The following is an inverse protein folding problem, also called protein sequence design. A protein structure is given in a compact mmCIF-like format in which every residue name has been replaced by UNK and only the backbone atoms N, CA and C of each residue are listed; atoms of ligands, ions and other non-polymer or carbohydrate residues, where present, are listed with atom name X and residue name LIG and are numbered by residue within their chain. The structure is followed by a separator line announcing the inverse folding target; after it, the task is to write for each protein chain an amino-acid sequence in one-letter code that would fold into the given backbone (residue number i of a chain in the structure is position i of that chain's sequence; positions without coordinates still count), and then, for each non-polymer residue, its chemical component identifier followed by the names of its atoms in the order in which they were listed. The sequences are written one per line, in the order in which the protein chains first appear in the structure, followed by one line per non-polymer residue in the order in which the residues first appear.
data_IF_424306703609
#
_entry.id   IF_424306703609
#
_cell.length_a   1.000
_cell.length_b   1.000
_cell.length_c   1.000
_cell.angle_alpha   90.00
_cell.angle_beta   90.00
_cell.angle_gamma   90.00
#
_symmetry.space_group_name_H-M   'P 1'
#
loop_
_entity.id
_entity.type
_entity.pdbx_description
1 polymer ?
#
# COMPACT_ATOMS: atom_id res chain seq x y z
N UNK A 1 -18.38 -32.94 15.99
CA UNK A 1 -18.44 -32.18 14.65
C UNK A 1 -17.95 -32.41 13.96
N UNK A 2 -18.03 -33.21 12.61
CA UNK A 2 -16.99 -34.31 11.74
C UNK A 2 -16.44 -33.01 10.84
N UNK A 3 -15.24 -33.24 10.75
CA UNK A 3 -14.43 -32.58 9.44
C UNK A 3 -14.53 -32.52 7.71
N UNK A 4 -15.17 -33.60 7.62
CA UNK A 4 -15.55 -34.51 6.22
C UNK A 4 -17.23 -34.09 5.77
N UNK A 5 -17.76 -33.61 6.75
CA UNK A 5 -19.64 -33.72 6.84
C UNK A 5 -19.60 -32.08 6.58
N UNK A 6 -18.46 -31.10 7.75
CA UNK A 6 -18.40 -29.74 7.26
C UNK A 6 -17.98 -29.11 6.01
N UNK A 7 -16.60 -30.09 5.76
CA UNK A 7 -16.52 -29.44 4.44
C UNK A 7 -17.51 -29.99 3.19
N UNK A 8 -18.10 -30.40 3.32
CA UNK A 8 -19.67 -30.78 2.39
C UNK A 8 -20.23 -29.34 2.45
N UNK A 9 -21.04 -28.98 3.41
CA UNK A 9 -21.60 -27.51 4.28
C UNK A 9 -21.16 -26.76 3.15
N UNK A 10 -20.05 -26.33 3.88
CA UNK A 10 -18.98 -25.11 3.65
C UNK A 10 -18.87 -25.16 1.94
N UNK A 11 -18.37 -26.28 1.93
CA UNK A 11 -18.64 -26.16 -0.25
C UNK A 11 -19.63 -25.93 -0.76
N UNK A 12 -20.84 -26.21 -0.32
CA UNK A 12 -22.29 -25.94 -0.93
C UNK A 12 -22.53 -24.92 -0.89
N UNK A 13 -22.51 -24.25 0.20
CA UNK A 13 -22.56 -22.90 1.05
C UNK A 13 -21.68 -21.71 -0.66
N UNK A 14 -20.43 -22.12 -0.45
CA UNK A 14 -19.81 -20.93 -1.08
C UNK A 14 -20.02 -21.26 -2.71
N UNK A 15 -20.61 -22.35 -3.31
CA UNK A 15 -20.88 -22.87 -4.43
C UNK A 15 -22.42 -21.71 -4.73
N UNK A 16 -22.99 -22.06 -3.73
CA UNK A 16 -24.41 -21.05 -3.95
C UNK A 16 -24.22 -19.57 -3.65
N UNK A 17 -23.13 -19.30 -2.81
CA UNK A 17 -23.35 -17.70 -2.31
C UNK A 17 -22.98 -17.09 -3.95
N UNK A 18 -22.24 -17.95 -4.53
CA UNK A 18 -21.36 -16.91 -6.23
C UNK A 18 -22.28 -17.38 -7.31
N UNK A 19 -24.07 -18.59 -7.05
CA UNK A 19 -24.70 -18.53 -8.26
C UNK A 19 -25.53 -17.91 -7.90
N UNK A 20 -25.86 -17.45 -9.21
CA UNK A 20 -27.52 -16.09 -9.44
C UNK A 20 -28.29 -17.17 -9.69
N UNK A 21 -29.29 -16.83 -8.69
CA UNK A 21 -30.59 -17.79 -8.90
C UNK A 21 -31.68 -16.45 -9.66
N UNK A 22 -32.36 -16.81 -11.07
CA UNK A 22 -33.00 -16.07 -11.40
C UNK A 22 -32.55 -14.44 -11.94
N UNK A 23 -31.02 -14.19 -12.16
CA UNK A 23 -30.52 -13.52 -12.85
C UNK A 23 -30.24 -12.19 -11.33
N UNK A 24 -30.12 -13.18 -10.33
CA UNK A 24 -29.87 -12.03 -8.88
C UNK A 24 -29.38 -13.07 -8.09
N UNK A 25 -28.26 -12.27 -7.55
CA UNK A 25 -26.97 -13.21 -6.53
C UNK A 25 -28.06 -13.34 -5.67
N UNK A 26 -27.98 -14.05 -4.22
CA UNK A 26 -28.80 -14.73 -3.60
C UNK A 26 -28.30 -13.92 -2.19
N UNK A 27 -28.83 -13.49 -1.00
CA UNK A 27 -28.88 -13.40 0.22
C UNK A 27 -28.69 -14.78 0.80
N UNK A 28 -27.26 -13.95 1.85
CA UNK A 28 -26.85 -15.09 3.02
C UNK A 28 -27.61 -16.34 3.54
N UNK A 29 -28.93 -15.91 3.45
CA UNK A 29 -29.71 -17.14 4.33
C UNK A 29 -29.95 -17.80 3.10
N UNK A 30 -30.52 -17.44 1.81
CA UNK A 30 -30.62 -18.32 0.78
C UNK A 30 -29.39 -19.35 0.65
N UNK A 31 -28.24 -19.03 0.52
CA UNK A 31 -27.71 -19.19 0.50
C UNK A 31 -26.99 -20.24 1.45
N UNK A 32 -27.38 -20.20 2.29
CA UNK A 32 -26.88 -20.89 3.57
C UNK A 32 -28.22 -22.37 3.22
N UNK A 33 -29.50 -22.31 3.23
CA UNK A 33 -30.50 -22.88 2.77
C UNK A 33 -30.24 -23.54 1.52
N UNK A 34 -29.37 -23.26 0.89
CA UNK A 34 -29.11 -23.94 -0.49
C UNK A 34 -27.97 -24.76 0.01
N UNK A 35 -27.25 -24.54 0.47
CA UNK A 35 -26.09 -25.09 0.99
C UNK A 35 -26.70 -26.24 1.86
N UNK A 36 -27.27 -26.20 2.75
CA UNK A 36 -27.97 -27.04 3.64
C UNK A 36 -28.33 -28.32 3.29
N UNK A 37 -29.38 -28.33 2.22
CA UNK A 37 -30.28 -28.66 1.32
C UNK A 37 -29.19 -29.65 0.69
N UNK A 38 -28.27 -28.89 0.23
CA UNK A 38 -27.48 -30.13 -0.94
C UNK A 38 -26.46 -30.91 -0.37
N UNK A 39 -26.21 -30.57 1.23
CA UNK A 39 -25.21 -31.24 1.91
C UNK A 39 -26.35 -32.23 2.48
N UNK A 40 -27.37 -32.39 2.41
CA UNK A 40 -27.99 -33.31 3.36
C UNK A 40 -28.39 -35.10 2.50
N UNK A 41 -27.35 -35.36 2.16
CA UNK A 41 -27.60 -36.85 1.51
C UNK A 41 -27.29 -37.76 2.45
N UNK A 42 -27.35 -37.99 3.65
CA UNK A 42 -27.07 -38.84 4.48
C UNK A 42 -27.85 -38.43 5.91
N UNK A 43 -28.47 -38.96 6.94
CA UNK A 43 -29.14 -39.00 8.21
C UNK A 43 -27.90 -38.76 8.85
N UNK A 44 -27.02 -38.76 9.00
CA UNK A 44 -25.73 -38.09 9.81
C UNK A 44 -25.47 -36.70 9.21
N UNK A 45 -25.18 -36.33 8.13
CA UNK A 45 -25.19 -35.31 7.29
C UNK A 45 -26.11 -34.10 8.18
N UNK A 46 -27.40 -34.69 8.01
CA UNK A 46 -28.46 -33.76 8.07
C UNK A 46 -28.32 -33.15 9.37
N UNK A 47 -28.04 -34.48 10.60
CA UNK A 47 -27.64 -33.87 11.89
C UNK A 47 -26.99 -32.85 11.87
N UNK A 48 -25.58 -33.03 11.17
CA UNK A 48 -24.47 -31.68 11.20
C UNK A 48 -24.92 -30.40 10.80
N UNK A 49 -25.92 -30.60 9.81
CA UNK A 49 -25.76 -29.29 9.58
C UNK A 49 -27.06 -28.23 10.66
N UNK A 50 -27.80 -29.17 11.39
CA UNK A 50 -28.25 -28.36 12.88
C UNK A 50 -27.32 -27.49 13.47
N UNK A 51 -26.10 -28.01 13.54
CA UNK A 51 -25.11 -27.31 14.42
C UNK A 51 -24.68 -25.87 13.48
N UNK A 52 -25.26 -25.70 12.76
CA UNK A 52 -24.59 -24.44 11.62
C UNK A 52 -25.64 -23.55 11.36
N UNK A 53 -25.50 -22.28 11.89
CA UNK A 53 -26.21 -21.35 12.04
C UNK A 53 -25.56 -19.95 11.88
N UNK A 54 -26.36 -18.89 10.83
CA UNK A 54 -25.99 -17.68 10.38
C UNK A 54 -26.25 -16.92 11.63
N UNK A 55 -25.00 -16.36 11.77
CA UNK A 55 -25.70 -14.99 12.64
C UNK A 55 -25.25 -13.30 11.93
N UNK A 56 -26.08 -12.84 12.28
CA UNK A 56 -26.10 -11.50 11.30
C UNK A 56 -27.77 -11.23 11.00
N UNK A 57 -27.56 -10.87 9.93
CA UNK A 57 -28.99 -10.41 9.00
C UNK A 57 -29.01 -11.01 7.98
N UNK A 58 -29.90 -12.37 8.04
CA UNK A 58 -30.12 -13.39 7.35
C UNK A 58 -30.31 -12.36 5.49
N UNK A 59 -30.72 -11.04 5.58
CA UNK A 59 -31.01 -10.40 3.77
C UNK A 59 -30.22 -9.69 3.44
N UNK A 60 -28.74 -10.08 4.17
CA UNK A 60 -27.83 -9.48 3.53
C UNK A 60 -27.00 -9.89 2.35
N UNK A 61 -26.75 -9.27 1.20
CA UNK A 61 -25.93 -9.94 0.02
C UNK A 61 -24.88 -9.37 0.40
N UNK A 62 -23.58 -9.87 -0.30
CA UNK A 62 -22.18 -9.86 -0.45
C UNK A 62 -22.61 -8.53 -1.54
N UNK A 63 -21.06 -7.38 -1.44
CA UNK A 63 -20.73 -6.47 -2.42
C UNK A 63 -20.35 -7.20 -3.53
N UNK A 64 -21.59 -7.97 -4.56
CA UNK A 64 -20.49 -8.41 -5.67
C UNK A 64 -20.56 -7.50 -6.85
N UNK A 65 -19.20 -7.46 -7.10
CA UNK A 65 -19.10 -6.84 -8.55
C UNK A 65 -19.65 -6.56 -9.59
N UNK A 66 -20.31 -4.91 -10.30
CA UNK A 66 -21.64 -5.05 -10.90
C UNK A 66 -21.04 -5.29 -12.32
N UNK A 67 -20.18 -5.02 -12.73
CA UNK A 67 -19.77 -5.75 -14.21
C UNK A 67 -18.37 -6.87 -14.54
N UNK A 68 -18.18 -6.83 -15.49
CA UNK A 68 -17.38 -7.94 -15.83
C UNK A 68 -15.78 -7.43 -16.37
N UNK A 69 -14.70 -8.18 -15.65
CA UNK A 69 -13.46 -7.28 -17.00
C UNK A 69 -12.79 -8.13 -17.34
N UNK A 70 -13.05 -8.24 -18.21
CA UNK A 70 -12.14 -9.42 -19.95
C UNK A 70 -11.04 -9.11 -20.21
N UNK A 71 -9.87 -10.01 -20.11
CA UNK A 71 -8.87 -9.74 -21.38
C UNK A 71 -9.06 -10.26 -22.44
N UNK A 72 -8.48 -9.06 -23.33
CA UNK A 72 -8.84 -8.93 -25.20
C UNK A 72 -6.77 -9.92 -25.56
N UNK A 73 -6.21 -9.24 -25.16
CA UNK A 73 -4.90 -9.18 -25.74
C UNK A 73 -3.64 -9.64 -25.00
N UNK A 74 -2.82 -10.82 -25.07
CA UNK A 74 -1.61 -11.03 -24.35
C UNK A 74 -0.35 -10.86 -25.56
N UNK A 75 1.03 -10.01 -24.90
CA UNK A 75 1.72 -9.42 -26.01
C UNK A 75 1.05 -9.14 -27.95
N UNK A 76 0.30 -8.30 -27.74
CA UNK A 76 -0.32 -8.41 -29.06
C UNK A 76 -1.32 -9.54 -29.62
N UNK A 77 -1.30 -10.60 -29.18
CA UNK A 77 -2.14 -11.38 -29.43
C UNK A 77 -3.43 -11.72 -28.97
N UNK A 78 -3.96 -11.77 -29.65
CA UNK A 78 -5.67 -12.09 -29.16
C UNK A 78 -5.51 -13.46 -28.58
N UNK A 79 -6.43 -13.27 -26.83
CA UNK A 79 -6.66 -14.03 -26.03
C UNK A 79 -7.19 -15.50 -26.47
N UNK A 80 -7.76 -15.10 -27.86
CA UNK A 80 -9.17 -16.07 -28.24
C UNK A 80 -8.12 -17.25 -29.92
N UNK A 81 -7.39 -16.59 -29.75
CA UNK A 81 -6.53 -17.20 -30.93
C UNK A 81 -5.39 -18.08 -30.49
N UNK A 82 -4.45 -18.03 -29.49
CA UNK A 82 -3.21 -18.70 -28.55
C UNK A 82 -3.42 -18.02 -27.53
N UNK A 83 -3.26 -18.82 -26.36
CA UNK A 83 -2.32 -18.42 -25.33
C UNK A 83 -1.08 -18.44 -25.67
N UNK A 84 -0.46 -17.05 -25.02
CA UNK A 84 1.20 -17.28 -25.15
C UNK A 84 1.43 -18.22 -23.95
N UNK A 85 2.74 -18.15 -23.88
CA UNK A 85 3.55 -18.79 -22.87
C UNK A 85 4.29 -17.65 -22.53
N UNK A 86 3.88 -17.10 -20.68
CA UNK A 86 4.66 -16.18 -20.18
C UNK A 86 5.75 -16.72 -19.31
N UNK A 87 6.79 -16.33 -19.85
CA UNK A 87 8.41 -17.25 -19.19
C UNK A 87 8.93 -16.40 -18.43
N UNK A 88 9.83 -16.75 -17.62
CA UNK A 88 10.42 -15.90 -16.67
C UNK A 88 11.49 -14.70 -17.49
N UNK A 89 11.13 -13.76 -16.69
CA UNK A 89 12.30 -12.55 -17.48
C UNK A 89 11.96 -12.15 -19.17
N UNK A 90 10.56 -12.80 -19.02
CA UNK A 90 10.21 -11.63 -20.06
C UNK A 90 9.43 -10.48 -20.12
N UNK A 91 9.07 -9.48 -21.04
CA UNK A 91 8.05 -8.17 -20.84
C UNK A 91 6.84 -8.24 -21.26
N UNK A 92 5.97 -8.43 -20.57
CA UNK A 92 4.25 -9.03 -21.01
C UNK A 92 3.25 -7.66 -20.95
N UNK A 93 2.69 -7.43 -22.00
CA UNK A 93 1.63 -6.55 -21.97
C UNK A 93 0.66 -7.24 -22.36
N UNK A 94 -0.41 -6.83 -21.52
CA UNK A 94 -1.87 -7.36 -21.14
C UNK A 94 -2.68 -6.23 -21.81
N UNK A 95 -3.74 -6.44 -22.12
CA UNK A 95 -4.63 -5.81 -22.64
C UNK A 95 -6.06 -6.06 -22.09
N UNK A 96 -7.39 -5.46 -21.54
CA UNK A 96 -8.40 -5.83 -21.81
C UNK A 96 -9.36 -4.86 -21.76
N UNK A 97 -10.73 -5.28 -21.17
CA UNK A 97 -11.96 -4.07 -21.29
C UNK A 97 -12.75 -4.33 -20.21
N UNK A 98 -13.58 -3.63 -19.80
CA UNK A 98 -14.68 -3.36 -18.80
C UNK A 98 -15.85 -3.31 -19.92
N UNK A 99 -16.30 -4.71 -19.28
CA UNK A 99 -18.16 -5.17 -20.18
C UNK A 99 -19.13 -5.26 -18.97
N UNK A 100 -20.45 -4.48 -20.08
CA UNK A 100 -21.85 -5.03 -19.31
C UNK A 100 -21.92 -6.10 -18.90
N UNK A 101 -23.51 -6.22 -18.29
CA UNK A 101 -23.99 -7.99 -18.55
C UNK A 101 -23.83 -8.61 -19.67
N UNK A 102 -24.68 -7.84 -20.70
CA UNK A 102 -24.76 -8.15 -21.70
C UNK A 102 -23.10 -8.68 -22.64
N UNK A 103 -22.46 -7.88 -22.20
CA UNK A 103 -21.18 -8.38 -22.83
C UNK A 103 -20.59 -7.03 -23.80
N UNK A 104 -21.08 -6.10 -24.13
CA UNK A 104 -20.89 -4.92 -24.81
C UNK A 104 -19.43 -4.22 -23.44
N UNK A 105 -19.20 -3.38 -24.25
CA UNK A 105 -17.73 -2.41 -23.75
C UNK A 105 -18.60 -1.29 -23.66
N UNK A 106 -18.04 -0.83 -22.00
CA UNK A 106 -18.59 0.12 -21.15
C UNK A 106 -17.97 1.42 -21.47
N UNK A 107 -18.22 1.87 -22.26
CA UNK A 107 -17.29 3.14 -23.15
C UNK A 107 -17.28 4.85 -21.75
N UNK A 108 -17.95 4.08 -20.89
CA UNK A 108 -18.18 5.27 -19.90
C UNK A 108 -17.86 5.32 -18.69
N UNK A 109 -17.08 4.10 -18.60
CA UNK A 109 -16.02 3.38 -17.45
C UNK A 109 -14.52 4.11 -17.43
N UNK A 110 -14.67 4.73 -16.55
CA UNK A 110 -13.16 5.70 -16.49
C UNK A 110 -12.81 5.35 -14.93
N UNK A 111 -11.74 4.73 -14.25
CA UNK A 111 -11.68 4.50 -13.38
C UNK A 111 -9.72 3.91 -13.03
N UNK A 112 -9.69 2.74 -12.09
CA UNK A 112 -8.34 2.05 -12.30
C UNK A 112 -8.86 0.40 -12.37
N UNK A 113 -7.61 -0.31 -12.65
CA UNK A 113 -7.72 -1.96 -12.61
C UNK A 113 -7.06 -2.48 -11.85
N UNK A 114 -7.15 -3.22 -11.08
CA UNK A 114 -6.32 -3.71 -10.07
C UNK A 114 -5.98 -5.20 -10.64
N UNK A 115 -5.18 -5.63 -11.68
CA UNK A 115 -4.19 -6.34 -11.92
C UNK A 115 -3.57 -7.31 -11.32
N UNK A 116 -3.81 -9.07 -11.08
CA UNK A 116 -3.37 -9.67 -9.81
C UNK A 116 -2.79 -10.85 -10.80
N UNK A 117 -1.72 -11.17 -11.11
CA UNK A 117 -0.85 -12.37 -11.87
C UNK A 117 -0.86 -13.33 -11.07
N UNK A 118 -1.30 -14.72 -10.99
CA UNK A 118 -0.71 -15.94 -10.83
C UNK A 118 -0.27 -16.82 -11.03
N UNK A 119 1.10 -17.79 -10.51
CA UNK A 119 1.29 -18.38 -11.00
C UNK A 119 0.84 -19.87 -10.79
N UNK A 120 0.81 -20.85 -11.46
CA UNK A 120 0.07 -21.79 -11.40
C UNK A 120 -0.53 -22.58 -9.90
N UNK A 121 -1.49 -23.13 -9.52
CA UNK A 121 -1.78 -24.00 -7.99
C UNK A 121 -0.63 -25.20 -7.91
N UNK A 122 -0.94 -25.08 -6.86
CA UNK A 122 0.12 -26.03 -5.82
C UNK A 122 -0.56 -27.31 -5.30
N UNK A 123 -0.51 -27.97 -5.05
CA UNK A 123 -0.68 -29.10 -4.20
C UNK A 123 -0.41 -28.81 -3.11
N UNK A 124 -1.13 -28.84 -2.19
CA UNK A 124 -0.47 -28.70 -0.78
C UNK A 124 -0.99 -29.82 0.21
N UNK A 125 -0.19 -30.09 1.20
CA UNK A 125 -1.13 -31.74 1.90
C UNK A 125 -0.84 -31.19 3.45
N UNK A 126 -2.03 -30.95 3.96
CA UNK A 126 -2.34 -30.53 5.38
C UNK A 126 -1.24 -31.50 6.27
N UNK A 127 -1.08 -30.87 7.14
CA UNK A 127 -0.68 -32.10 8.28
C UNK A 127 -1.21 -32.41 9.09
N UNK A 128 -1.29 -33.64 9.59
CA UNK A 128 -1.62 -34.70 10.33
C UNK A 128 -1.65 -34.68 11.82
N UNK A 129 -2.33 -34.00 12.49
CA UNK A 129 -2.71 -33.50 13.94
C UNK A 129 -2.48 -34.14 14.72
N UNK A 130 -3.39 -35.95 14.65
CA UNK A 130 -3.81 -36.63 15.21
C UNK A 130 -3.41 -37.49 14.83
N UNK A 131 -2.11 -38.37 14.81
CA UNK A 131 -2.20 -39.79 13.95
C UNK A 131 -3.09 -40.54 14.40
N UNK A 132 -3.75 -41.21 13.83
CA UNK A 132 -4.17 -42.27 13.83
C UNK A 132 -5.93 -42.40 13.62
N UNK A 133 -6.53 -40.76 14.02
CA UNK A 133 -7.32 -40.37 13.87
C UNK A 133 -8.06 -39.18 12.74
N UNK A 134 -6.88 -38.57 12.02
CA UNK A 134 -7.19 -38.02 10.86
C UNK A 134 -5.85 -37.82 9.91
N UNK A 135 -6.28 -38.07 9.03
CA UNK A 135 -5.60 -38.45 7.26
C UNK A 135 -5.06 -37.03 7.18
N UNK A 136 -3.68 -37.65 6.00
CA UNK A 136 -3.54 -35.92 5.71
C UNK A 136 -4.21 -36.10 4.21
N UNK A 137 -4.94 -34.51 3.96
CA UNK A 137 -5.58 -33.93 2.81
C UNK A 137 -4.78 -33.34 1.59
N UNK A 138 -5.11 -33.83 0.68
CA UNK A 138 -4.05 -32.90 -0.07
C UNK A 138 -5.12 -31.95 -0.74
N UNK A 139 -5.07 -30.28 -1.01
CA UNK A 139 -6.15 -29.63 -2.15
C UNK A 139 -4.83 -29.07 -3.23
N UNK A 140 -5.30 -28.39 -4.16
CA UNK A 140 -5.39 -27.39 -5.03
C UNK A 140 -5.05 -25.87 -4.44
N UNK A 141 -4.51 -25.31 -4.27
CA UNK A 141 -4.03 -23.65 -3.71
C UNK A 141 -3.09 -22.96 -4.79
N UNK A 142 -3.71 -21.66 -5.08
CA UNK A 142 -3.32 -20.62 -5.80
C UNK A 142 -3.11 -19.87 -5.22
N UNK A 143 -1.96 -19.54 -4.61
CA UNK A 143 -1.33 -18.81 -3.50
C UNK A 143 -0.33 -17.45 -4.22
N UNK A 144 0.73 -17.93 -5.57
CA UNK A 144 1.50 -17.47 -5.48
C UNK A 144 1.54 -16.40 -6.73
N UNK A 145 1.12 -15.53 -5.97
CA UNK A 145 0.94 -13.90 -7.04
C UNK A 145 2.82 -13.95 -7.50
N UNK A 146 2.91 -13.19 -8.68
CA UNK A 146 3.76 -13.06 -9.64
C UNK A 146 4.38 -11.61 -10.06
N UNK A 147 2.82 -10.97 -10.07
CA UNK A 147 2.52 -9.14 -10.51
C UNK A 147 1.32 -9.14 -9.49
N UNK A 148 1.56 -7.72 -9.26
CA UNK A 148 0.55 -6.74 -8.14
C UNK A 148 0.33 -5.42 -9.02
N UNK A 149 -0.30 -4.49 -9.70
CA UNK A 149 -0.56 -3.42 -10.32
C UNK A 149 -1.28 -2.84 -10.30
N UNK A 150 -1.36 -1.51 -10.45
CA UNK A 150 -2.53 -0.88 -10.94
C UNK A 150 -2.34 -0.20 -12.30
N UNK A 151 -3.79 0.00 -13.37
CA UNK A 151 -3.57 0.66 -14.21
C UNK A 151 -4.33 1.67 -14.69
N UNK A 152 -4.63 2.45 -15.67
CA UNK A 152 -5.96 3.35 -15.66
C UNK A 152 -6.80 2.73 -16.73
N UNK A 153 -8.01 2.76 -16.49
CA UNK A 153 -8.72 2.73 -17.27
C UNK A 153 -9.49 3.51 -17.93
N UNK A 154 -9.62 3.53 -19.37
CA UNK A 154 -10.27 4.85 -20.01
C UNK A 154 -11.62 4.83 -20.78
N UNK A 155 -12.35 4.48 -21.41
CA UNK A 155 -13.97 4.65 -21.89
C UNK A 155 -13.81 3.33 -21.96
N UNK A 156 -13.25 2.45 -20.55
CA UNK A 156 -13.47 0.56 -20.48
C UNK A 156 -12.60 0.08 -20.89
N UNK A 157 -11.37 0.30 -21.44
CA UNK A 157 -9.89 -0.21 -21.67
C UNK A 157 -9.23 0.53 -21.07
N UNK A 158 -8.15 -0.92 -20.54
CA UNK A 158 -7.06 -0.87 -19.93
C UNK A 158 -5.99 -1.56 -20.65
N UNK A 159 -4.40 -1.37 -20.39
CA UNK A 159 -3.45 -1.79 -21.01
C UNK A 159 -2.48 -1.64 -19.49
N UNK A 160 -1.59 -2.91 -19.09
CA UNK A 160 -0.76 -2.68 -18.18
C UNK A 160 0.65 -3.76 -18.58
N UNK A 161 1.63 -3.50 -18.40
CA UNK A 161 2.79 -3.82 -18.57
C UNK A 161 3.79 -4.64 -17.36
N UNK A 162 4.38 -5.60 -17.43
CA UNK A 162 5.14 -6.13 -16.22
C UNK A 162 6.17 -6.98 -16.78
N UNK A 163 7.47 -7.43 -15.86
CA UNK A 163 8.36 -8.02 -16.06
C UNK A 163 8.35 -8.89 -14.96
N UNK A 164 7.80 -10.81 -15.62
CA UNK A 164 7.76 -12.00 -15.27
C UNK A 164 8.84 -12.19 -14.41
N UNK A 165 8.99 -12.30 -12.92
CA UNK A 165 9.83 -12.28 -12.06
C UNK A 165 10.30 -14.11 -12.32
N UNK A 166 11.71 -13.97 -12.20
CA UNK A 166 12.83 -15.06 -12.29
C UNK A 166 12.47 -15.97 -11.37
N UNK A 167 11.58 -15.56 -10.15
CA UNK A 167 11.40 -16.44 -9.18
C UNK A 167 9.90 -17.76 -9.35
N UNK A 168 9.42 -17.12 -10.71
CA UNK A 168 8.25 -18.59 -11.08
C UNK A 168 8.71 -19.97 -11.01
N UNK A 169 7.85 -20.96 -11.30
CA UNK A 169 7.94 -22.38 -10.90
C UNK A 169 8.42 -22.29 -12.71
N UNK A 170 9.11 -22.88 -13.10
CA UNK A 170 9.50 -23.00 -14.16
C UNK A 170 9.13 -24.31 -15.31
N UNK A 171 8.11 -25.28 -14.30
CA UNK A 171 7.06 -25.92 -14.95
C UNK A 171 5.78 -25.58 -15.68
N UNK A 172 5.39 -25.83 -16.70
CA UNK A 172 4.28 -25.34 -17.49
C UNK A 172 3.21 -25.16 -17.33
N UNK A 173 2.29 -24.53 -16.74
CA UNK A 173 1.26 -24.50 -16.13
C UNK A 173 0.07 -23.37 -16.35
N UNK A 174 -1.32 -23.72 -16.28
CA UNK A 174 -2.13 -22.72 -16.30
C UNK A 174 -2.23 -21.57 -15.38
N UNK A 175 -1.59 -20.08 -15.56
CA UNK A 175 -1.96 -19.22 -14.88
C UNK A 175 -2.76 -19.03 -14.44
N UNK A 176 -3.30 -17.66 -13.52
CA UNK A 176 -4.82 -16.46 -13.25
C UNK A 176 -4.20 -15.06 -13.56
N UNK A 177 -5.08 -14.76 -14.64
CA UNK A 177 -5.12 -12.95 -14.35
C UNK A 177 -6.08 -12.63 -13.49
N UNK A 178 -5.62 -12.15 -12.68
CA UNK A 178 -7.25 -11.58 -11.64
C UNK A 178 -7.37 -10.29 -11.88
N UNK A 179 -8.38 -9.40 -11.70
CA UNK A 179 -9.10 -7.98 -11.70
C UNK A 179 -10.14 -7.86 -10.97
N UNK A 180 -9.83 -6.62 -10.45
CA UNK A 180 -10.81 -5.51 -10.32
C UNK A 180 -10.83 -4.55 -10.43
N UNK A 181 -11.68 -3.83 -10.79
CA UNK A 181 -11.85 -2.50 -11.29
C UNK A 181 -12.58 -1.64 -10.46
N UNK A 182 -12.47 -0.48 -10.34
CA UNK A 182 -13.70 1.08 -9.47
C UNK A 182 -13.27 2.25 -10.33
N UNK A 183 -14.34 2.55 -10.75
CA UNK A 183 -14.76 4.34 -11.23
C UNK A 183 -15.05 4.93 -9.72
N UNK A 184 -15.34 4.38 -8.55
CA UNK A 184 -15.59 5.72 -7.82
C UNK A 184 -17.05 5.32 -7.26
N UNK A 185 -17.59 5.01 -8.45
CA UNK A 185 -19.26 4.67 -7.73
C UNK A 185 -19.68 3.37 -8.74
N UNK A 186 -18.90 2.77 -9.28
CA UNK A 186 -18.84 0.95 -10.11
C UNK A 186 -18.23 0.54 -9.99
N UNK A 187 -18.31 -0.82 -9.53
CA UNK A 187 -17.02 -2.20 -9.62
C UNK A 187 -17.09 -2.83 -10.92
N UNK A 188 -15.97 -3.65 -11.25
CA UNK A 188 -15.85 -5.01 -12.46
C UNK A 188 -15.03 -5.56 -11.84
N UNK A 189 -14.78 -6.80 -11.79
CA UNK A 189 -14.22 -8.27 -11.39
C UNK A 189 -14.12 -8.78 -12.67
N UNK A 190 -12.77 -9.78 -12.79
CA UNK A 190 -13.11 -11.13 -13.53
C UNK A 190 -11.46 -11.73 -13.83
N UNK A 191 -11.48 -12.43 -14.64
CA UNK A 191 -10.37 -13.23 -14.41
C UNK A 191 -10.03 -13.75 -15.47
N UNK A 192 -9.22 -14.04 -16.23
CA UNK A 192 -8.30 -15.12 -17.06
C UNK A 192 -7.58 -16.42 -17.00
N UNK A 193 -7.74 -17.50 -17.62
CA UNK A 193 -6.86 -18.88 -16.99
C UNK A 193 -6.53 -19.27 -18.38
N UNK A 194 -6.88 -18.78 -19.45
CA UNK A 194 -5.83 -19.25 -20.63
C UNK A 194 -4.72 -18.85 -21.32
N UNK A 195 -3.81 -18.86 -20.12
CA UNK A 195 -2.63 -18.50 -19.73
C UNK A 195 -1.87 -19.50 -19.34
N UNK A 196 -0.56 -19.93 -20.04
CA UNK A 196 0.32 -20.40 -19.43
C UNK A 196 1.23 -19.74 -19.29
N UNK A 197 1.93 -20.53 -18.01
CA UNK A 197 3.17 -19.86 -17.11
C UNK A 197 4.48 -20.83 -16.70
N UNK A 198 5.75 -20.75 -17.44
CA UNK A 198 6.73 -21.06 -17.25
C UNK A 198 7.64 -21.01 -18.04
N UNK A 199 9.09 -22.25 -18.02
CA UNK A 199 10.56 -21.90 -18.66
C UNK A 199 10.78 -20.19 -18.35
N UNK A 200 11.59 -19.98 -19.07
CA UNK A 200 12.47 -19.17 -19.26
C UNK A 200 12.68 -18.51 -20.59
N UNK A 201 12.49 -17.12 -20.46
CA UNK A 201 12.57 -16.30 -22.11
C UNK A 201 14.46 -16.69 -22.99
N UNK A 202 14.15 -16.70 -24.19
CA UNK A 202 15.40 -17.41 -24.62
C UNK A 202 16.27 -16.03 -24.91
N UNK A 203 15.55 -14.90 -24.73
CA UNK A 203 16.88 -13.68 -24.93
C UNK A 203 16.67 -13.18 -23.41
N UNK A 204 17.40 -12.96 -22.34
CA UNK A 204 17.57 -12.06 -21.22
C UNK A 204 18.29 -10.95 -21.54
N UNK A 205 17.91 -9.96 -20.87
CA UNK A 205 18.70 -8.97 -21.33
C UNK A 205 19.47 -9.27 -19.70
N UNK A 206 20.73 -8.18 -19.53
CA UNK A 206 21.62 -8.42 -17.74
C UNK A 206 21.42 -7.63 -17.38
N UNK A 207 20.82 -7.90 -15.99
CA UNK A 207 20.64 -6.76 -14.90
C UNK A 207 22.07 -7.24 -13.52
N UNK A 208 22.23 -6.60 -12.90
CA UNK A 208 23.07 -6.52 -11.86
C UNK A 208 22.55 -5.32 -10.80
N UNK A 209 21.91 -4.51 -11.11
CA UNK A 209 21.43 -2.98 -10.28
C UNK A 209 20.49 -3.85 -9.98
N UNK A 210 19.91 -3.84 -8.59
CA UNK A 210 18.93 -3.94 -7.71
C UNK A 210 18.17 -2.49 -6.76
N UNK A 211 16.93 -2.48 -7.21
CA UNK A 211 16.26 -1.08 -6.90
C UNK A 211 16.72 -0.35 -5.79
N UNK A 212 16.21 0.97 -6.08
CA UNK A 212 16.47 2.55 -5.14
C UNK A 212 15.38 2.09 -4.36
N UNK A 213 16.20 1.99 -2.91
CA UNK A 213 14.82 2.02 -1.85
C UNK A 213 15.18 3.61 -0.72
N UNK A 214 14.28 4.39 -0.76
CA UNK A 214 14.19 5.60 -0.33
C UNK A 214 13.17 5.54 0.66
N UNK A 215 13.78 5.77 1.92
CA UNK A 215 13.27 5.25 3.33
C UNK A 215 12.37 6.64 4.25
N UNK A 216 11.62 7.15 4.54
CA UNK A 216 10.79 8.13 5.22
C UNK A 216 9.47 7.73 6.32
N UNK A 217 9.56 8.51 7.26
CA UNK A 217 8.48 8.46 8.01
C UNK A 217 7.22 9.36 8.02
N UNK A 218 6.20 9.12 7.52
CA UNK A 218 5.03 9.57 7.03
C UNK A 218 4.97 9.78 6.00
N UNK A 219 5.89 10.70 5.11
CA UNK A 219 5.93 11.01 3.95
C UNK A 219 7.11 11.28 3.65
N UNK A 220 7.51 12.25 1.82
CA UNK A 220 8.83 12.25 1.17
C UNK A 220 9.28 13.71 1.85
N UNK A 221 8.94 14.58 2.78
CA UNK A 221 8.96 15.29 3.95
C UNK A 221 9.62 15.44 4.51
N UNK A 222 10.04 13.65 5.10
CA UNK A 222 10.79 13.43 6.53
C UNK A 222 12.27 13.95 5.99
N UNK A 223 13.05 14.12 6.80
CA UNK A 223 14.55 14.10 6.51
C UNK A 223 15.30 13.27 8.08
N UNK A 224 16.34 12.63 6.64
CA UNK A 224 17.67 11.95 8.44
C UNK A 224 17.27 12.32 9.28
N UNK A 225 17.33 11.40 10.58
CA UNK A 225 17.51 12.41 11.74
C UNK A 225 16.20 13.09 12.31
N UNK A 226 15.37 13.18 11.87
CA UNK A 226 14.52 13.77 11.76
C UNK A 226 13.38 12.63 13.23
N UNK A 227 12.28 14.32 13.97
CA UNK A 227 11.52 13.67 14.82
C UNK A 227 10.06 13.08 14.08
N UNK A 228 9.45 11.88 15.01
CA UNK A 228 8.69 11.15 14.96
C UNK A 228 7.70 11.12 16.42
N UNK A 229 6.49 10.58 15.58
CA UNK A 229 5.82 10.37 17.26
C UNK A 229 6.02 8.69 17.76
N UNK A 230 5.65 8.01 18.74
CA UNK A 230 5.11 6.50 18.74
C UNK A 230 4.67 5.69 18.10
N UNK A 231 3.86 5.93 16.96
CA UNK A 231 3.07 5.50 16.09
C UNK A 231 3.24 5.91 14.39
N UNK A 232 4.58 5.64 14.06
CA UNK A 232 4.54 6.83 12.90
C UNK A 232 4.55 5.87 11.60
N UNK A 233 4.49 6.07 10.54
CA UNK A 233 4.17 5.27 9.10
C UNK A 233 5.47 5.18 8.74
N UNK A 234 5.88 4.16 8.42
CA UNK A 234 7.07 3.86 7.71
C UNK A 234 6.91 3.84 6.22
N UNK A 235 7.12 4.92 5.77
CA UNK A 235 6.72 5.30 3.99
C UNK A 235 8.25 5.24 3.05
N UNK A 236 8.11 4.02 2.36
CA UNK A 236 9.25 3.36 1.25
C UNK A 236 8.97 3.74 -0.15
N UNK A 237 9.62 4.32 -1.19
CA UNK A 237 9.64 4.19 -2.40
C UNK A 237 10.57 3.16 -2.80
N UNK A 238 10.35 2.52 -3.66
CA UNK A 238 10.73 1.30 -3.95
C UNK A 238 10.61 2.08 -6.23
N UNK A 239 12.16 1.90 -6.64
CA UNK A 239 11.99 2.52 -8.39
C UNK A 239 13.19 1.42 -8.74
N UNK A 240 12.57 0.41 -9.85
CA UNK A 240 13.62 -0.51 -10.82
C UNK A 240 13.57 -0.33 -11.79
N UNK A 241 14.24 -0.61 -12.87
CA UNK A 241 13.78 -0.64 -14.48
C UNK A 241 13.00 -1.74 -14.54
N UNK A 242 13.68 -2.74 -14.30
CA UNK A 242 12.59 -3.86 -14.38
C UNK A 242 11.61 -4.44 -13.44
N UNK A 243 11.49 -3.68 -12.53
CA UNK A 243 10.66 -3.85 -11.44
C UNK A 243 10.31 -4.43 -10.32
N UNK A 244 9.70 -4.25 -9.11
CA UNK A 244 10.08 -4.82 -7.61
C UNK A 244 9.34 -5.96 -7.46
N UNK A 245 10.11 -6.89 -7.12
CA UNK A 245 9.75 -8.85 -6.51
C UNK A 245 8.95 -8.60 -5.44
N UNK A 246 7.65 -8.60 -5.99
CA UNK A 246 6.57 -8.35 -4.44
C UNK A 246 5.78 -10.01 -4.44
N UNK A 247 6.39 -10.52 -4.94
CA UNK A 247 5.87 -12.32 -5.53
C UNK A 247 5.74 -12.53 -3.98
N UNK A 248 6.65 -12.86 -2.89
CA UNK A 248 6.71 -13.40 -1.89
C UNK A 248 7.10 -15.46 -2.01
N UNK A 249 7.30 -15.54 -3.41
CA UNK A 249 7.52 -17.03 -3.66
C UNK A 249 8.92 -17.09 -3.93
N UNK A 250 10.03 -16.01 -4.02
CA UNK A 250 11.41 -16.51 -3.25
C UNK A 250 11.45 -16.66 -2.46
N UNK A 251 12.24 -18.02 -1.71
CA UNK A 251 12.80 -17.46 -0.42
C UNK A 251 14.21 -16.55 -0.57
N UNK A 252 13.30 -15.54 0.83
CA UNK A 252 14.39 -14.63 0.88
C UNK A 252 14.83 -13.01 -0.34
N UNK A 253 13.27 -12.82 -0.68
CA UNK A 253 13.79 -11.86 -1.73
C UNK A 253 11.96 -11.09 -1.58
N UNK A 254 11.90 -11.05 -0.12
CA UNK A 254 10.79 -10.35 0.19
C UNK A 254 11.40 -8.80 1.05
N UNK A 255 10.41 -7.90 0.80
CA UNK A 255 10.52 -6.86 0.93
C UNK A 255 10.85 -6.39 2.75
N UNK A 256 11.55 -6.55 3.35
CA UNK A 256 12.00 -6.68 4.94
C UNK A 256 12.60 -5.06 5.20
N UNK A 257 11.67 -5.06 6.32
CA UNK A 257 12.46 -4.24 7.11
C UNK A 257 12.92 -4.15 8.70
N UNK A 258 14.43 -3.83 9.29
CA UNK A 258 14.96 -3.74 10.14
C UNK A 258 14.79 -2.90 11.45
N UNK A 259 14.12 -2.76 12.03
CA UNK A 259 14.18 -1.49 12.72
C UNK A 259 15.65 -1.61 14.13
N UNK A 260 16.23 -0.95 14.25
CA UNK A 260 17.20 -0.81 15.24
C UNK A 260 18.21 -1.92 14.63
N UNK A 261 18.73 -2.45 13.24
CA UNK A 261 19.50 -3.30 12.93
C UNK A 261 18.72 -4.87 13.84
N UNK A 262 17.66 -4.73 14.27
CA UNK A 262 17.07 -6.43 15.12
C UNK A 262 16.76 -7.82 14.17
N UNK A 263 16.93 -9.06 14.59
CA UNK A 263 17.50 -9.87 13.73
C UNK A 263 15.70 -10.28 13.20
N UNK A 264 14.47 -9.75 13.81
CA UNK A 264 13.03 -9.82 13.69
C UNK A 264 12.80 -8.85 12.66
N UNK A 265 12.79 -8.96 11.07
CA UNK A 265 12.29 -8.17 10.52
C UNK A 265 10.47 -7.89 10.13
N UNK A 266 10.34 -7.09 9.63
CA UNK A 266 8.79 -6.65 9.22
C UNK A 266 8.95 -6.99 7.76
N UNK A 267 8.02 -7.86 7.77
CA UNK A 267 7.82 -8.25 6.23
C UNK A 267 6.71 -7.60 5.31
N UNK A 268 6.97 -7.23 4.31
CA UNK A 268 6.41 -5.51 3.88
C UNK A 268 5.61 -5.50 2.64
N UNK A 269 5.58 -7.16 2.16
CA UNK A 269 5.24 -7.09 0.84
C UNK A 269 3.27 -7.22 0.37
N UNK A 270 2.71 -6.93 1.55
CA UNK A 270 1.34 -7.20 1.23
C UNK A 270 1.09 -5.28 1.89
N UNK A 271 1.75 -4.86 2.21
CA UNK A 271 1.66 -3.13 2.03
C UNK A 271 2.54 -2.46 0.89
N UNK A 272 3.03 -2.97 -0.11
CA UNK A 272 3.68 -2.42 -1.20
C UNK A 272 2.13 -2.41 -2.67
N UNK A 273 2.30 -1.44 -2.70
CA UNK A 273 1.42 -1.09 -3.67
C UNK A 273 2.05 -0.31 -4.85
N UNK A 274 1.82 -0.42 -6.29
CA UNK A 274 2.69 0.20 -7.32
C UNK A 274 2.11 1.62 -7.52
N UNK A 275 2.76 2.11 -8.72
CA UNK A 275 2.29 3.50 -8.83
C UNK A 275 1.27 2.94 -10.02
N UNK A 276 0.27 3.79 -10.36
CA UNK A 276 -0.27 3.67 -11.16
C UNK A 276 0.06 3.94 -12.81
N UNK A 277 -0.27 2.82 -13.49
CA UNK A 277 0.73 3.32 -14.63
C UNK A 277 1.96 2.57 -14.86
N UNK A 278 2.63 1.77 -13.98
CA UNK A 278 4.14 1.59 -13.66
C UNK A 278 4.42 0.49 -12.87
N UNK A 279 5.04 -0.70 -13.72
CA UNK A 279 5.70 -1.87 -12.96
C UNK A 279 7.15 -1.59 -12.10
N UNK A 280 7.47 -0.33 -12.99
CA UNK A 280 8.70 0.21 -11.49
C UNK A 280 9.01 1.27 -10.52
N UNK A 281 7.98 1.30 -10.69
CA UNK A 281 7.89 1.95 -9.17
C UNK A 281 6.66 1.80 -8.14
N UNK A 282 6.59 1.66 -6.97
CA UNK A 282 6.00 1.92 -6.29
C UNK A 282 6.08 2.23 -4.45
N UNK A 283 5.57 2.42 -4.07
CA UNK A 283 5.48 2.80 -2.17
C UNK A 283 4.94 1.84 -1.36
N UNK A 284 5.47 1.60 -0.35
CA UNK A 284 4.74 0.95 0.76
C UNK A 284 4.70 1.98 1.97
N UNK A 285 3.51 1.42 2.60
CA UNK A 285 2.68 2.27 4.03
C UNK A 285 2.79 1.07 5.10
N UNK A 286 3.46 1.16 5.77
CA UNK A 286 3.57 0.26 6.89
C UNK A 286 3.30 0.92 8.33
N UNK A 287 2.22 0.92 9.06
CA UNK A 287 2.05 1.74 9.97
C UNK A 287 2.81 0.83 11.40
N UNK A 288 4.07 1.20 11.98
CA UNK A 288 4.92 1.27 13.19
C UNK A 288 4.03 1.83 14.36
N UNK A 289 4.58 1.16 15.43
CA UNK A 289 3.47 0.91 16.18
C UNK A 289 4.23 0.88 17.96
N UNK A 290 3.96 1.85 19.18
CA UNK A 290 4.64 1.80 20.43
C UNK A 290 6.20 1.86 20.35
N UNK A 291 6.44 2.49 19.57
CA UNK A 291 8.28 2.34 19.74
C UNK A 291 8.64 3.19 20.66
N UNK A 292 9.97 2.84 21.57
CA UNK A 292 10.00 3.47 22.45
C UNK A 292 10.42 4.72 22.39
N UNK A 293 11.07 6.13 23.46
CA UNK A 293 11.34 7.21 23.38
C UNK A 293 12.99 7.24 22.97
N UNK A 294 13.72 8.12 21.94
CA UNK A 294 14.73 8.01 21.73
C UNK A 294 15.52 7.90 20.44
N UNK A 295 16.12 7.49 20.10
CA UNK A 295 17.07 7.06 18.51
C UNK A 295 16.58 6.17 18.14
N UNK A 296 16.36 5.80 16.96
CA UNK A 296 16.04 4.58 16.23
C UNK A 296 16.53 4.71 14.84
N UNK A 297 16.97 3.68 14.23
CA UNK A 297 17.15 3.35 12.83
C UNK A 297 16.27 2.49 12.11
N UNK A 298 16.06 2.11 11.17
CA UNK A 298 15.05 1.55 9.98
C UNK A 298 16.13 1.81 8.77
N UNK A 299 16.32 -0.13 8.50
CA UNK A 299 16.92 -0.45 7.63
C UNK A 299 15.88 -1.24 6.30
N UNK A 300 15.90 -0.90 5.25
CA UNK A 300 14.47 -1.61 4.40
C UNK A 300 15.78 -2.58 3.13
N UNK A 301 15.57 -3.82 3.03
CA UNK A 301 16.15 -4.28 1.58
C UNK A 301 14.67 -4.87 0.76
N UNK A 302 15.21 -4.35 -0.48
CA UNK A 302 14.13 -5.12 -1.35
C UNK A 302 14.66 -5.54 -2.83
N UNK A 303 14.20 -6.73 -3.59
CA UNK A 303 14.48 -7.27 -4.77
C UNK A 303 13.66 -6.97 -5.81
N UNK A 304 14.72 -6.96 -6.92
CA UNK A 304 14.12 -6.75 -7.82
C UNK A 304 13.71 -7.82 -8.93
N UNK A 305 13.00 -8.00 -9.99
CA UNK A 305 12.67 -9.20 -10.84
C UNK A 305 13.62 -10.26 -11.00
N UNK A 306 14.59 -9.92 -11.34
CA UNK A 306 16.18 -10.64 -11.66
C UNK A 306 16.74 -11.12 -10.34
N UNK A 307 16.39 -10.80 -9.18
CA UNK A 307 16.89 -10.70 -8.04
C UNK A 307 18.55 -10.85 -7.56
N UNK A 308 18.19 -8.92 -7.66
CA UNK A 308 19.56 -7.99 -7.32
C UNK A 308 18.26 -7.67 -5.90
N UNK A 309 19.53 -7.30 -5.21
CA UNK A 309 19.16 -6.69 -4.29
C UNK A 309 19.44 -5.10 -3.85
N UNK A 310 18.50 -4.22 -3.41
CA UNK A 310 18.62 -2.97 -3.13
C UNK A 310 18.64 -2.75 -1.61
N UNK A 311 19.13 -2.13 -0.73
CA UNK A 311 19.37 -1.15 0.59
C UNK A 311 19.01 0.15 0.93
N UNK A 312 18.06 0.59 1.47
CA UNK A 312 17.86 1.80 2.07
C UNK A 312 17.99 1.87 3.46
N UNK A 313 18.36 3.30 4.19
CA UNK A 313 18.34 3.33 5.48
C UNK A 313 18.08 4.42 6.13
N UNK A 314 16.89 4.57 7.14
CA UNK A 314 16.62 6.06 7.59
C UNK A 314 17.15 5.72 9.35
N UNK A 315 17.40 7.16 9.90
CA UNK A 315 17.69 7.22 11.12
C UNK A 315 16.50 8.32 11.22
N UNK A 316 15.78 8.29 12.72
CA UNK A 316 14.92 8.99 13.08
C UNK A 316 14.63 9.01 14.72
N UNK A 317 14.23 10.74 15.35
CA UNK A 317 14.32 10.41 17.19
C UNK A 317 12.53 10.20 17.40
N UNK A 318 12.29 9.33 17.97
CA UNK A 318 10.86 8.94 18.84
C UNK A 318 10.80 10.25 19.73
N UNK A 319 9.76 11.02 20.09
CA UNK A 319 9.52 11.68 20.91
C UNK A 319 7.94 11.61 21.17
N UNK A 320 7.58 11.46 22.84
CA UNK A 320 6.42 11.26 23.32
C UNK A 320 5.27 12.09 22.58
N UNK A 321 4.29 11.75 22.28
CA UNK A 321 3.20 12.70 21.49
C UNK A 321 2.94 13.56 22.58
N UNK A 322 2.53 13.15 24.24
CA UNK A 322 1.82 13.69 25.31
C UNK A 322 2.71 15.02 25.53
N UNK A 323 4.19 14.87 24.95
CA UNK A 323 4.92 16.53 24.97
C UNK A 323 4.85 17.11 23.76
N UNK A 324 4.77 17.83 23.58
CA UNK A 324 4.88 18.58 22.00
C UNK A 324 6.23 18.98 21.96
N UNK A 325 6.91 18.68 21.47
CA UNK A 325 8.45 19.05 21.07
C UNK A 325 8.83 19.28 19.88
N UNK A 326 9.63 20.30 19.29
CA UNK A 326 10.29 21.57 18.43
C UNK A 326 11.43 20.55 17.69
N UNK A 327 12.18 20.61 16.75
CA UNK A 327 13.20 20.42 16.13
C UNK A 327 13.11 20.95 15.02
N UNK A 328 14.72 20.95 14.34
CA UNK A 328 15.74 21.29 13.34
C UNK A 328 14.72 23.29 13.35
N UNK A 329 14.53 23.97 14.13
CA UNK A 329 14.08 25.28 13.92
C UNK A 329 14.90 26.26 13.53
N UNK A 330 14.23 26.83 12.22
CA UNK A 330 15.12 27.65 11.47
C UNK A 330 14.14 28.84 10.17
N UNK A 331 14.98 29.18 10.06
CA UNK A 331 14.50 30.31 8.67
C UNK A 331 15.24 30.18 7.65
N UNK A 332 14.95 30.23 6.22
CA UNK A 332 15.23 29.85 4.93
C UNK A 332 14.83 30.76 4.11
N UNK A 333 15.63 31.80 3.53
CA UNK A 333 17.37 32.31 3.14
C UNK A 333 17.13 32.81 4.89
N UNK A 334 18.38 32.68 5.05
CA UNK A 334 19.07 32.81 6.46
C UNK A 334 20.78 33.39 5.86
N UNK A 335 21.10 33.91 5.88
CA UNK A 335 21.06 35.57 5.40
C UNK A 335 19.54 36.37 5.23
N UNK A 336 18.78 37.17 4.33
CA UNK A 336 18.06 37.54 3.54
C UNK A 336 17.73 38.92 3.44
N UNK A 337 17.56 39.25 2.31
CA UNK A 337 16.88 40.50 2.01
C UNK A 337 15.81 41.04 2.07
N UNK A 338 14.84 40.35 1.41
CA UNK A 338 13.25 40.80 1.20
C UNK A 338 12.65 39.55 1.44
N UNK A 339 12.92 38.34 1.83
CA UNK A 339 11.78 37.37 2.28
C UNK A 339 12.62 36.28 2.94
N UNK A 340 12.30 35.73 4.13
CA UNK A 340 12.45 34.03 4.79
C UNK A 340 11.21 33.54 5.20
N UNK A 341 11.59 32.41 5.16
CA UNK A 341 10.28 31.29 5.27
C UNK A 341 11.04 30.94 7.01
N UNK A 342 9.81 30.58 8.07
CA UNK A 342 10.02 29.69 8.87
C UNK A 342 9.91 28.30 9.27
N UNK A 343 10.92 27.57 9.36
CA UNK A 343 10.50 26.34 8.73
C UNK A 343 10.60 25.44 10.66
N UNK A 344 10.42 24.41 10.94
CA UNK A 344 10.34 23.47 11.58
C UNK A 344 9.86 22.06 11.68
N UNK A 345 10.17 20.96 12.71
CA UNK A 345 9.94 19.78 12.71
C UNK A 345 8.93 19.65 13.93
N UNK A 346 8.61 18.93 14.39
CA UNK A 346 7.38 18.47 15.67
C UNK A 346 6.79 16.85 15.76
N UNK A 347 6.59 16.21 16.84
CA UNK A 347 5.81 15.27 16.84
C UNK A 347 4.69 15.09 17.43
N UNK A 348 3.83 15.67 16.65
CA UNK A 348 2.30 16.23 16.24
C UNK A 348 1.99 15.84 15.24
N UNK A 349 2.03 14.80 14.02
CA UNK A 349 1.45 14.69 13.32
C UNK A 349 -0.56 14.52 13.26
N UNK A 350 -1.03 15.13 12.04
CA UNK A 350 -2.50 15.05 12.55
C UNK A 350 -3.35 15.66 12.97
N UNK A 351 -2.30 17.17 13.80
CA UNK A 351 -2.68 17.93 14.71
C UNK A 351 -2.90 19.05 14.48
N UNK A 352 -3.94 20.37 15.06
CA UNK A 352 -4.13 21.64 14.52
C UNK A 352 -3.06 22.32 15.60
N UNK A 353 -1.91 22.71 14.78
CA UNK A 353 -0.98 23.23 16.48
C UNK A 353 -1.14 25.30 14.99
N UNK A 354 -0.68 25.47 16.51
CA UNK A 354 -1.44 27.34 16.49
C UNK A 354 0.07 27.69 16.64
N UNK A 355 0.37 28.06 15.39
CA UNK A 355 2.35 28.68 15.10
C UNK A 355 2.20 30.49 15.53
N UNK A 356 3.06 30.75 15.90
CA UNK A 356 3.49 31.96 16.74
C UNK A 356 4.89 32.51 16.81
N UNK A 357 5.42 33.17 15.72
CA UNK A 357 6.33 33.56 15.48
C UNK A 357 6.97 35.22 16.01
N UNK A 358 7.40 35.66 17.07
CA UNK A 358 7.98 36.62 17.35
C UNK A 358 9.22 37.56 17.24
N UNK A 359 9.41 38.20 16.17
CA UNK A 359 11.05 38.75 15.97
C UNK A 359 11.59 39.76 16.62
N UNK A 360 12.48 39.95 17.25
CA UNK A 360 13.11 40.73 18.43
C UNK A 360 14.47 41.22 17.72
N UNK A 361 15.23 42.46 18.39
CA UNK A 361 15.75 43.09 18.17
C UNK A 361 16.92 42.43 19.01
N UNK A 362 18.64 42.03 19.39
CA UNK A 362 19.26 42.03 20.41
C UNK A 362 18.77 42.68 20.99
N UNK A 363 18.30 43.98 21.82
CA UNK A 363 17.98 44.58 22.44
C UNK A 363 16.96 44.07 23.02
N UNK A 364 15.88 42.96 22.88
CA UNK A 364 14.61 42.91 23.12
C UNK A 364 13.39 43.21 22.78
N UNK A 365 13.49 44.15 21.58
CA UNK A 365 12.05 45.36 21.61
C UNK A 365 11.63 44.50 20.00
N UNK A 366 10.50 43.95 20.48
CA UNK A 366 9.83 43.08 19.20
C UNK A 366 9.50 44.14 18.30
N UNK A 367 9.66 43.28 16.99
CA UNK A 367 9.20 43.61 15.97
C UNK A 367 8.32 43.64 14.99
N UNK A 368 7.96 41.78 14.99
CA UNK A 368 6.78 41.42 14.11
C UNK A 368 6.11 40.58 15.17
N UNK A 369 5.27 39.78 14.94
CA UNK A 369 4.69 38.80 15.60
C UNK A 369 3.62 38.63 14.05
N UNK A 370 4.01 36.90 13.88
CA UNK A 370 2.92 36.60 13.03
C UNK A 370 2.58 35.03 13.59
N UNK A 371 1.22 35.14 13.47
CA UNK A 371 -0.08 34.23 14.13
C UNK A 371 -0.71 33.41 12.77
N UNK A 372 -0.58 31.84 12.39
CA UNK A 372 -0.61 31.08 11.72
C UNK A 372 -1.21 29.92 12.27
N UNK A 373 -2.20 29.43 11.62
CA UNK A 373 -2.80 28.11 11.99
C UNK A 373 -2.30 27.11 10.85
N UNK A 374 -1.30 26.01 11.27
CA UNK A 374 -0.96 25.14 10.69
C UNK A 374 -1.91 23.59 10.76
N UNK A 375 -2.47 23.07 9.81
CA UNK A 375 -3.03 21.79 9.71
C UNK A 375 -1.98 20.84 9.58
N UNK A 376 -1.29 20.34 10.43
CA UNK A 376 -0.26 18.86 10.15
C UNK A 376 -0.63 17.63 9.40
N UNK A 377 0.30 17.13 8.25
CA UNK A 377 -0.05 15.75 7.86
C UNK A 377 1.07 15.24 8.32
N UNK A 378 2.28 15.93 8.32
CA UNK A 378 3.47 15.28 8.68
C UNK A 378 4.09 15.91 9.84
N UNK A 379 5.22 15.64 10.45
CA UNK A 379 6.29 16.18 11.11
C UNK A 379 6.64 17.01 10.65
N UNK A 380 7.00 18.04 9.63
CA UNK A 380 7.52 18.97 9.24
C UNK A 380 6.71 20.49 8.47
N UNK A 381 6.72 21.45 9.54
CA UNK A 381 6.04 22.72 8.87
C UNK A 381 6.75 23.67 8.21
N UNK A 382 6.35 24.22 6.78
CA UNK A 382 7.30 25.34 6.37
C UNK A 382 5.94 26.03 5.97
N UNK A 383 6.32 27.14 5.18
CA UNK A 383 5.55 28.12 4.16
C UNK A 383 5.27 29.18 5.07
N UNK A 384 5.47 29.43 6.49
CA UNK A 384 5.49 30.84 7.34
C UNK A 384 6.37 31.75 6.55
N UNK A 385 5.71 32.48 5.96
CA UNK A 385 6.60 33.59 4.99
C UNK A 385 6.84 34.85 6.16
N UNK A 386 7.96 35.90 5.84
CA UNK A 386 8.00 37.21 6.04
C UNK A 386 8.95 37.66 5.60
N UNK A 387 8.31 39.13 4.98
CA UNK A 387 8.76 39.94 4.22
C UNK A 387 9.97 40.98 4.50
N UNK A 388 10.39 40.41 5.88
CA UNK A 388 11.37 41.71 6.49
C UNK A 388 10.84 42.88 7.15
N UNK A 389 9.33 43.52 6.93
CA UNK A 389 8.77 44.38 7.57
C UNK A 389 8.40 44.08 8.98
N UNK A 390 8.38 45.45 9.91
CA UNK A 390 7.57 45.18 11.20
C UNK A 390 6.09 45.10 10.93
N UNK A 391 5.40 45.29 12.21
CA UNK A 391 4.48 44.89 12.43
C UNK A 391 3.44 46.54 11.70
N UNK A 392 4.04 47.55 11.26
CA UNK A 392 2.89 48.32 10.72
C UNK A 392 3.31 48.40 9.43
N UNK A 393 4.66 47.84 8.48
CA UNK A 393 4.42 47.94 7.57
C UNK A 393 5.64 48.42 7.25
N UNK A 394 6.82 49.18 8.27
CA UNK A 394 8.12 49.89 7.85
C UNK A 394 8.98 48.89 7.95
N UNK A 395 9.89 49.43 7.56
CA UNK A 395 11.51 48.99 7.09
C UNK A 395 12.55 48.87 8.17
N UNK A 396 12.94 47.64 8.59
CA UNK A 396 14.02 47.43 9.86
C UNK A 396 15.34 47.58 9.05
N UNK A 397 16.09 47.90 10.02
CA UNK A 397 17.41 48.20 9.81
C UNK A 397 18.36 46.35 9.62
N UNK A 398 18.93 46.67 8.96
CA UNK A 398 20.12 45.52 8.83
C UNK A 398 20.84 45.28 10.01
N UNK A 399 21.03 43.93 10.26
CA UNK A 399 21.15 43.46 11.27
C UNK A 399 20.99 42.14 11.97
N UNK A 400 21.52 41.81 13.00
CA UNK A 400 20.92 40.54 13.46
C UNK A 400 19.37 40.12 14.48
N UNK A 401 18.18 39.69 14.17
CA UNK A 401 17.42 39.54 14.89
C UNK A 401 17.36 38.21 16.01
N UNK A 402 16.53 38.17 16.94
CA UNK A 402 16.58 36.87 17.64
C UNK A 402 15.07 36.31 17.26
N UNK A 403 14.34 35.41 16.93
CA UNK A 403 13.05 35.31 16.93
C UNK A 403 12.86 34.23 17.97
N UNK A 404 11.42 33.92 18.40
CA UNK A 404 10.64 32.89 19.47
C UNK A 404 9.92 31.91 18.61
N UNK A 405 10.04 30.97 17.84
CA UNK A 405 9.10 29.87 17.72
C UNK A 405 7.66 29.59 18.85
N UNK A 406 6.91 29.90 18.85
CA UNK A 406 5.70 29.07 20.08
C UNK A 406 4.66 28.26 19.17
N UNK A 407 4.80 27.10 19.43
CA UNK A 407 3.85 26.18 19.10
C UNK A 407 3.04 25.51 20.07
N UNK A 408 1.35 25.41 19.74
CA UNK A 408 0.78 25.43 20.76
C UNK A 408 -0.40 24.23 19.88
N UNK A 409 -0.44 23.04 20.47
CA UNK A 409 -0.89 21.92 19.97
C UNK A 409 -3.06 22.22 20.40
N UNK A 410 -4.03 22.27 19.15
CA UNK A 410 -5.29 22.56 19.23
C UNK A 410 -5.73 21.84 20.41
N UNK A 411 -5.37 20.12 20.29
CA UNK A 411 -6.27 19.01 21.13
C UNK A 411 -5.94 18.68 22.38
N UNK A 412 -4.70 19.82 22.84
CA UNK A 412 -4.71 19.25 24.51
C UNK A 412 -4.08 20.83 24.96
N UNK A 413 -4.15 21.50 24.20
CA UNK A 413 -2.78 22.51 24.74
C UNK A 413 -1.54 22.23 25.05
N UNK A 414 -0.97 21.48 24.46
CA UNK A 414 0.50 21.16 24.82
C UNK A 414 1.16 22.53 23.97
N UNK A 415 2.09 22.99 24.67
CA UNK A 415 3.05 24.12 24.18
C UNK A 415 4.50 23.57 23.76
N UNK A 416 5.23 23.80 22.84
CA UNK A 416 6.63 24.15 22.69
C UNK A 416 7.22 25.81 22.67
N UNK A 417 8.44 25.88 22.68
CA UNK A 417 9.12 27.15 22.59
C UNK A 417 10.82 27.28 22.20
N UNK A 418 10.70 27.39 20.86
CA UNK A 418 12.54 27.94 20.37
C UNK A 418 12.79 28.97 20.02
N UNK A 419 14.23 29.09 20.60
CA UNK A 419 14.98 30.62 19.96
C UNK A 419 16.02 30.05 18.98
N UNK A 420 16.07 31.26 18.01
CA UNK A 420 16.97 30.73 16.71
C UNK A 420 17.33 32.67 16.48
N UNK A 421 18.35 32.24 15.49
CA UNK A 421 19.03 33.75 14.86
C UNK A 421 18.14 34.20 13.69
N UNK A 422 18.36 35.14 13.30
CA UNK A 422 17.80 35.52 12.03
C UNK A 422 18.97 36.88 11.43
N UNK A 423 19.62 36.72 10.08
CA UNK A 423 20.25 37.85 9.98
C UNK A 423 19.91 38.48 8.85
N UNK A 424 19.29 39.84 8.37
CA UNK A 424 19.10 40.66 7.60
C UNK A 424 19.85 41.66 6.98
N UNK A 425 19.94 41.54 5.67
CA UNK A 425 21.25 42.31 4.73
C UNK A 425 20.63 43.82 4.09
N UNK A 426 19.36 44.07 4.11
CA UNK A 426 19.21 45.20 3.47
C UNK A 426 19.05 46.80 4.72
#
# INVERSE_FOLDING_TARGET
VYANANYILSSNFFYSIFEEVDGVMPVLSDALVAGKNNASGTSSQAVNNRKFLLLGDPALTLNYPKYNVVTTEVNNTPIIVAADTLKALEKVTIKGEVRNTAGEILNDFNGIVYPTVYDKPLNVTTLVNDPGKSSAYTFSLQKNAIYKGKASVTNGMFEYTFIVPKDISYLFGNGKLSYYADNGFEDAAGYEQNVIIGGTADSVATDNTGPKVSVYMNDEKFVFGGLTDENPVLYIKLTDENGINTAGNGIGHDIIALLNDETQGYSLNDYYESELDSYQEGVVNYPLRALEAGRHSITVSAWDVYNNSGEGYTEFVVAENAKLALDHVLNYPNPFTTYTEFWFEHNRPGDILDVKVEIFTVSGKLVKTILQQVNTESYRVDGIGWDGLDNYGDLIGRGVYVYKLSVKAASDNAKAVEFQKLVILR
#
